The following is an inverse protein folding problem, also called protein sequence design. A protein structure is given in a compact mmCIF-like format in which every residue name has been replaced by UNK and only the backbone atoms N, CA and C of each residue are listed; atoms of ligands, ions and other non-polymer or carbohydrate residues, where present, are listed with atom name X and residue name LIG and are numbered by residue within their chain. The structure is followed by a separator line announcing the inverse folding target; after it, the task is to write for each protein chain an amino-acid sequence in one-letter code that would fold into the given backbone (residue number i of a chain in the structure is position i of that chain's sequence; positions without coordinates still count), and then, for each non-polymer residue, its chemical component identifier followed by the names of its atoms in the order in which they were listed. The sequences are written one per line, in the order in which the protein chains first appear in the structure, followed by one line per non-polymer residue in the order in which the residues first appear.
data_IF_782570140596
#
_entry.id   IF_782570140596
#
_cell.length_a   1.000
_cell.length_b   1.000
_cell.length_c   1.000
_cell.angle_alpha   90.00
_cell.angle_beta   90.00
_cell.angle_gamma   90.00
#
_symmetry.space_group_name_H-M   'P 1'
#
loop_
_entity.id
_entity.type
_entity.pdbx_description
1 polymer ?
#
# COMPACT_ATOMS: atom_id res chain seq x y z
N UNK A 1 -16.97 6.89 12.07
CA UNK A 1 -16.28 7.33 10.96
C UNK A 1 -16.43 6.91 9.64
N UNK A 2 -16.41 8.31 8.94
CA UNK A 2 -17.11 8.16 7.61
C UNK A 2 -15.95 7.36 6.71
N UNK A 3 -16.07 6.47 6.17
CA UNK A 3 -15.19 5.87 5.06
C UNK A 3 -14.26 6.72 4.14
N UNK A 4 -14.49 8.06 3.79
CA UNK A 4 -13.83 8.77 3.23
C UNK A 4 -12.48 9.46 4.11
N UNK A 5 -12.18 9.15 5.55
CA UNK A 5 -11.31 9.37 6.16
C UNK A 5 -9.76 8.38 5.77
N UNK A 6 -10.16 7.28 5.03
CA UNK A 6 -9.18 6.43 4.75
C UNK A 6 -9.00 7.09 3.29
N UNK A 7 -9.47 7.67 2.57
CA UNK A 7 -9.42 7.77 1.22
C UNK A 7 -8.24 9.01 1.26
N UNK A 8 -7.42 9.07 0.17
CA UNK A 8 -6.20 10.11 0.45
C UNK A 8 -6.41 10.99 -1.22
N UNK A 9 -5.22 12.09 -0.79
CA UNK A 9 -5.66 12.99 -2.15
C UNK A 9 -4.87 13.07 -2.95
N UNK A 10 -3.43 12.45 -3.27
CA UNK A 10 -2.85 12.59 -4.06
C UNK A 10 -2.09 10.79 -4.17
N UNK A 11 -1.21 10.38 -5.13
CA UNK A 11 -0.38 9.05 -4.75
C UNK A 11 0.58 9.71 -3.68
N UNK A 12 1.09 11.32 -3.73
CA UNK A 12 2.65 11.08 -2.63
C UNK A 12 2.02 11.10 -1.13
N UNK A 13 0.46 12.10 -0.95
CA UNK A 13 -0.41 11.52 0.19
C UNK A 13 -0.80 9.77 0.88
N UNK A 14 -0.99 9.27 -0.42
CA UNK A 14 -1.18 7.98 -0.12
C UNK A 14 0.17 7.26 0.47
N UNK A 15 1.38 6.93 -0.10
CA UNK A 15 2.27 6.61 -0.01
C UNK A 15 2.69 7.32 1.52
N UNK A 16 3.17 8.51 1.64
CA UNK A 16 3.56 8.77 3.08
C UNK A 16 1.89 8.43 4.38
N UNK A 17 0.98 8.02 4.22
CA UNK A 17 0.52 7.91 5.08
C UNK A 17 0.14 6.06 4.91
N UNK A 18 0.34 5.49 4.11
CA UNK A 18 0.61 4.21 4.20
C UNK A 18 2.07 3.94 5.36
N UNK A 19 3.24 4.36 4.63
CA UNK A 19 4.26 4.14 5.43
C UNK A 19 4.39 4.68 6.94
N UNK A 20 3.74 5.70 7.18
CA UNK A 20 3.35 6.27 8.36
C UNK A 20 2.59 4.94 9.32
N UNK A 21 1.53 4.93 8.59
CA UNK A 21 0.73 4.05 9.50
C UNK A 21 1.41 2.20 9.53
N UNK A 22 2.25 1.87 8.80
CA UNK A 22 3.40 0.68 8.63
C UNK A 22 4.25 0.87 9.68
N UNK A 23 4.80 2.25 9.99
CA UNK A 23 5.62 2.32 11.19
C UNK A 23 5.40 2.65 12.41
N UNK A 24 3.63 2.43 12.58
CA UNK A 24 3.33 2.87 13.52
C UNK A 24 3.00 1.20 14.29
N UNK A 25 2.94 0.56 13.39
CA UNK A 25 2.34 -1.37 13.77
C UNK A 25 3.82 -1.67 14.08
N UNK A 26 4.86 -1.37 13.87
CA UNK A 26 6.39 -1.27 14.28
C UNK A 26 6.54 -1.16 15.55
N UNK A 27 6.38 0.07 15.98
CA UNK A 27 6.21 0.81 17.27
C UNK A 27 5.69 0.64 18.07
N UNK A 28 3.83 -0.92 17.90
CA UNK A 28 3.20 -0.95 18.60
C UNK A 28 3.79 -2.13 18.97
N UNK A 29 4.55 -2.61 18.40
CA UNK A 29 5.77 -4.20 18.69
C UNK A 29 5.39 -5.07 17.80
N UNK A 30 5.09 -4.81 16.83
CA UNK A 30 4.35 -5.70 15.37
C UNK A 30 5.98 -6.37 14.68
N UNK A 31 6.26 -7.38 14.11
CA UNK A 31 7.06 -7.43 13.38
C UNK A 31 7.50 -7.12 11.93
N UNK A 32 8.06 -6.21 11.63
CA UNK A 32 7.21 -5.07 10.15
C UNK A 32 9.19 -5.22 9.58
N UNK A 33 9.12 -5.54 8.07
CA UNK A 33 9.86 -5.07 7.33
C UNK A 33 9.37 -4.73 6.12
N UNK A 34 10.15 -3.65 5.86
CA UNK A 34 9.98 -2.90 4.57
C UNK A 34 10.44 -2.61 3.80
N UNK A 35 9.96 -2.65 2.05
CA UNK A 35 11.07 -2.59 0.93
C UNK A 35 10.57 -1.81 -0.06
N UNK A 36 11.38 -1.46 -1.40
CA UNK A 36 10.30 -0.52 -2.22
C UNK A 36 10.93 -0.89 -3.39
N UNK A 37 10.58 -0.66 -4.53
CA UNK A 37 11.02 -0.63 -6.14
C UNK A 37 10.70 0.78 -6.50
N UNK A 38 12.01 1.50 -6.99
CA UNK A 38 11.35 2.67 -7.92
C UNK A 38 11.29 2.34 -9.29
N UNK A 39 10.05 3.01 -9.76
CA UNK A 39 9.69 2.68 -11.18
C UNK A 39 10.68 4.70 -11.93
N UNK A 40 10.79 3.85 -12.62
CA UNK A 40 11.80 5.24 -13.94
C UNK A 40 11.26 6.16 -14.22
N UNK A 41 10.04 6.16 -14.24
CA UNK A 41 9.12 7.33 -14.49
C UNK A 41 8.94 8.41 -13.23
N UNK A 42 8.47 9.06 -13.88
CA UNK A 42 7.75 10.28 -12.85
C UNK A 42 6.35 10.68 -12.81
N UNK A 43 5.99 10.94 -11.59
CA UNK A 43 4.66 11.28 -11.42
C UNK A 43 3.83 12.65 -11.99
N UNK A 44 2.83 13.10 -11.76
CA UNK A 44 2.41 13.89 -11.61
C UNK A 44 2.88 15.19 -11.77
N UNK A 45 3.51 15.18 -10.46
CA UNK A 45 3.82 16.67 -9.97
C UNK A 45 5.23 16.16 -9.39
N UNK A 46 6.18 15.57 -10.64
CA UNK A 46 7.19 15.29 -10.67
C UNK A 46 7.75 14.20 -9.60
N UNK A 47 6.79 13.91 -8.79
CA UNK A 47 7.51 12.94 -7.64
C UNK A 47 7.86 11.69 -8.21
N UNK A 48 8.90 10.63 -7.32
CA UNK A 48 9.79 9.74 -7.46
C UNK A 48 8.53 8.79 -7.35
N UNK A 49 7.91 7.53 -8.16
CA UNK A 49 6.87 6.60 -7.94
C UNK A 49 7.85 5.08 -7.54
N UNK A 50 7.12 4.78 -6.17
CA UNK A 50 7.83 4.09 -5.73
C UNK A 50 6.69 2.73 -5.77
N UNK A 51 6.45 1.50 -6.27
CA UNK A 51 5.73 0.34 -5.50
C UNK A 51 6.76 -0.06 -4.00
N UNK A 52 5.82 -0.06 -2.66
CA UNK A 52 6.03 0.06 -1.64
C UNK A 52 5.78 -1.19 -0.70
N UNK A 53 6.41 -2.44 0.18
CA UNK A 53 5.99 -3.56 0.18
C UNK A 53 6.16 -3.67 1.92
N UNK A 54 5.53 -4.09 2.91
CA UNK A 54 5.32 -4.49 4.01
C UNK A 54 5.19 -5.54 4.43
N UNK A 55 6.07 -6.40 5.54
CA UNK A 55 5.80 -7.16 6.10
C UNK A 55 5.62 -7.42 7.03
N UNK A 56 4.00 -7.87 7.56
CA UNK A 56 4.04 -7.33 8.72
C UNK A 56 3.60 -9.31 9.23
N UNK A 57 4.43 -9.73 10.37
CA UNK A 57 4.73 -10.46 10.91
C UNK A 57 5.50 -11.46 10.66
N UNK A 58 6.39 -12.99 10.03
CA UNK A 58 7.04 -13.56 10.08
C UNK A 58 6.22 -14.41 9.27
N UNK A 59 7.64 -14.50 8.29
CA UNK A 59 7.41 -15.78 6.61
C UNK A 59 7.34 -16.53 6.64
N UNK A 60 7.72 -17.55 7.86
CA UNK A 60 7.82 -18.40 8.88
C UNK A 60 6.13 -19.04 9.15
N UNK A 61 5.47 -18.10 9.46
CA UNK A 61 3.89 -18.25 9.16
C UNK A 61 3.49 -19.00 8.30
N UNK A 62 2.12 -20.75 9.06
CA UNK A 62 1.65 -21.28 7.92
C UNK A 62 0.79 -20.60 7.53
N UNK A 63 0.09 -19.45 7.91
CA UNK A 63 -1.24 -18.51 7.27
C UNK A 63 0.04 -17.22 7.00
N UNK A 64 -0.63 -16.88 5.04
CA UNK A 64 0.23 -15.89 4.51
C UNK A 64 -1.06 -14.65 4.23
N UNK A 65 -1.20 -13.50 4.40
CA UNK A 65 -2.37 -12.86 3.38
C UNK A 65 -1.39 -11.65 2.68
N UNK A 66 -1.41 -11.64 1.33
CA UNK A 66 -1.28 -10.68 0.86
C UNK A 66 -2.39 -9.95 0.21
N UNK A 67 -2.30 -8.60 0.66
CA UNK A 67 -2.77 -7.36 0.13
C UNK A 67 -2.50 -6.21 -0.79
N UNK A 68 -3.11 -5.95 -1.88
CA UNK A 68 -2.07 -5.33 -2.93
C UNK A 68 -3.10 -4.32 -3.13
N UNK A 69 -2.64 -3.17 -3.98
CA UNK A 69 -3.58 -2.20 -4.01
C UNK A 69 -3.10 -1.23 -5.81
N UNK A 70 -3.84 -0.96 -6.45
CA UNK A 70 -3.56 -0.42 -7.42
C UNK A 70 -2.95 -1.44 -8.67
N UNK A 71 -3.70 -2.07 -8.80
CA UNK A 71 -3.26 -3.09 -10.29
C UNK A 71 -3.43 -2.22 -11.37
N UNK A 72 -4.83 -1.18 -11.17
CA UNK A 72 -5.24 -0.42 -12.53
C UNK A 72 -4.60 1.24 -11.50
N UNK A 73 -4.29 2.08 -12.14
CA UNK A 73 -3.78 2.85 -11.09
C UNK A 73 -4.69 3.50 -10.35
N UNK A 74 -5.76 4.56 -10.87
CA UNK A 74 -6.98 4.61 -10.15
C UNK A 74 -7.75 4.19 -9.72
N UNK A 75 -7.85 2.97 -9.59
CA UNK A 75 -8.27 1.80 -8.34
C UNK A 75 -7.30 1.71 -6.99
N UNK A 76 -5.83 2.52 -7.09
CA UNK A 76 -5.21 2.65 -5.57
C UNK A 76 -5.93 3.08 -4.83
N UNK A 77 -6.37 4.23 -5.15
CA UNK A 77 -6.96 4.96 -4.25
C UNK A 77 -7.91 4.15 -3.35
N UNK A 78 -8.89 3.39 -3.88
CA UNK A 78 -9.96 3.11 -2.97
C UNK A 78 -8.90 1.78 -2.35
N UNK A 79 -8.14 0.87 -3.13
CA UNK A 79 -6.76 -0.21 -2.59
C UNK A 79 -6.51 0.35 -1.17
N UNK A 80 -5.97 1.61 -1.48
CA UNK A 80 -4.85 2.04 -0.24
C UNK A 80 -6.14 2.30 1.11
N UNK A 81 -7.05 3.03 0.74
CA UNK A 81 -8.19 3.64 1.66
C UNK A 81 -8.56 1.56 2.30
N UNK A 82 -8.54 0.56 1.88
CA UNK A 82 -8.77 -0.59 2.25
C UNK A 82 -7.63 -0.79 2.97
N UNK A 83 -6.51 -1.24 2.68
CA UNK A 83 -5.19 -1.09 3.24
C UNK A 83 -5.15 -0.39 4.55
N UNK A 84 -5.12 1.09 4.71
CA UNK A 84 -4.95 1.59 5.90
C UNK A 84 -6.62 1.75 6.38
N UNK A 85 -7.27 0.95 6.58
CA UNK A 85 -8.43 0.70 7.61
C UNK A 85 -8.19 -0.58 7.85
N UNK A 86 -7.26 -1.97 7.66
CA UNK A 86 -6.90 -2.78 7.90
C UNK A 86 -5.88 -2.66 8.91
N UNK A 87 -5.34 -1.96 8.50
CA UNK A 87 -3.95 -1.05 8.85
C UNK A 87 -4.48 -0.72 10.45
N UNK A 88 -5.18 0.08 10.44
CA UNK A 88 -6.01 0.67 11.53
C UNK A 88 -6.88 -0.45 12.78
N UNK A 89 -7.19 -1.42 12.23
CA UNK A 89 -7.52 -2.26 13.32
C UNK A 89 -7.09 -3.27 13.85
N UNK A 90 -5.75 -3.20 13.19
CA UNK A 90 -4.71 -3.98 13.48
C UNK A 90 -3.78 -3.25 14.83
N UNK A 91 -3.82 -1.56 15.02
CA UNK A 91 -3.57 -0.74 15.91
C UNK A 91 -4.44 -1.24 17.18
N UNK A 92 -5.74 -1.40 16.78
CA UNK A 92 -6.64 -1.18 17.97
C UNK A 92 -6.63 -2.92 18.59
N UNK A 93 -6.17 -3.92 18.40
CA UNK A 93 -6.28 -5.54 18.63
C UNK A 93 -5.11 -5.83 18.04
N UNK A 94 -4.73 -6.68 18.90
CA UNK A 94 -3.86 -7.88 18.56
C UNK A 94 -4.52 -8.89 17.33
N UNK A 95 -4.29 -8.60 15.50
CA UNK A 95 -5.49 -9.26 15.05
C UNK A 95 -3.96 -9.42 14.33
N UNK A 96 -4.00 -11.05 13.99
CA UNK A 96 -3.46 -12.05 12.85
C UNK A 96 -2.17 -12.38 13.88
N UNK A 97 -2.08 -12.74 15.24
CA UNK A 97 -0.67 -12.91 15.38
C UNK A 97 -0.10 -14.09 14.88
N UNK A 98 -0.53 -15.13 14.71
CA UNK A 98 -0.10 -15.97 13.53
C UNK A 98 -0.25 -16.28 12.40
N UNK A 99 -0.54 -14.73 11.54
CA UNK A 99 -0.57 -14.58 10.26
C UNK A 99 0.50 -13.51 9.72
N UNK A 100 1.05 -13.86 8.80
CA UNK A 100 1.79 -13.04 8.11
C UNK A 100 1.25 -12.14 6.91
N UNK A 101 1.00 -10.55 7.19
CA UNK A 101 -0.21 -9.91 6.01
C UNK A 101 1.33 -9.30 5.54
N UNK A 102 1.46 -9.32 3.84
CA UNK A 102 2.46 -8.88 3.01
C UNK A 102 0.77 -7.79 2.36
N UNK A 103 1.61 -6.47 2.74
CA UNK A 103 1.20 -5.46 1.71
C UNK A 103 1.83 -4.45 0.69
N UNK A 104 1.26 -4.70 -0.03
CA UNK A 104 1.89 -4.08 -1.31
C UNK A 104 1.24 -2.46 -1.69
N UNK A 105 1.91 -1.66 -1.89
CA UNK A 105 1.32 -0.42 -2.09
C UNK A 105 2.37 0.41 -3.17
N UNK A 106 2.08 0.60 -3.95
CA UNK A 106 0.63 0.17 -5.07
C UNK A 106 1.21 -0.12 -6.39
N UNK A 107 0.59 -1.19 -7.01
CA UNK A 107 1.57 -2.09 -8.47
C UNK A 107 1.35 -0.93 -9.27
N UNK A 108 0.77 -0.46 -9.39
CA UNK A 108 1.02 0.69 -10.33
C UNK A 108 1.12 2.16 -9.79
N UNK A 109 2.29 2.56 -9.39
CA UNK A 109 1.98 4.02 -9.03
C UNK A 109 2.28 4.88 -9.95
N UNK A 110 1.92 4.66 -11.54
CA UNK A 110 2.58 5.72 -12.59
C UNK A 110 0.92 5.91 -12.45
N UNK A 111 0.22 4.96 -12.60
CA UNK A 111 -1.33 4.93 -13.15
C UNK A 111 -2.11 5.90 -11.92
N UNK A 112 -1.88 5.43 -10.84
CA UNK A 112 -2.33 5.96 -9.64
C UNK A 112 -2.06 7.62 -9.25
N UNK A 113 -0.75 8.13 -10.37
CA UNK A 113 -0.40 9.33 -9.70
C UNK A 113 -1.25 10.12 -11.07
N UNK A 114 -1.23 9.73 -12.12
CA UNK A 114 -1.42 10.32 -13.58
C UNK A 114 -2.99 10.08 -13.49
N UNK A 115 -3.73 9.59 -12.50
CA UNK A 115 -5.43 8.88 -12.49
C UNK A 115 -5.56 7.95 -14.06
N UNK A 116 -4.58 7.07 -14.18
CA UNK A 116 -4.73 6.83 -15.21
C UNK A 116 -5.61 4.94 -15.01
N UNK A 117 -5.44 4.00 -15.99
CA UNK A 117 -5.60 2.56 -15.91
C UNK A 117 -4.39 1.71 -15.95
N UNK A 118 -3.48 2.50 -17.04
CA UNK A 118 -2.13 1.44 -17.45
C UNK A 118 -1.22 2.35 -16.69
N UNK A 119 -0.09 1.57 -17.02
CA UNK A 119 1.32 1.84 -16.39
C UNK A 119 2.07 2.91 -17.74
N UNK A 120 2.94 3.13 -16.83
CA UNK A 120 4.41 4.27 -17.64
C UNK A 120 4.31 3.63 -19.41
N UNK A 121 4.28 2.35 -19.37
CA UNK A 121 4.44 1.85 -20.80
C UNK A 121 3.34 1.59 -21.43
N UNK A 122 2.44 2.19 -21.05
CA UNK A 122 1.03 1.95 -21.27
C UNK A 122 0.30 0.43 -21.51
N UNK A 123 0.76 0.01 -20.57
CA UNK A 123 0.50 -1.51 -20.26
C UNK A 123 -0.99 -1.85 -19.29
N UNK A 124 -1.69 -2.50 -19.67
CA UNK A 124 -2.83 -2.80 -18.36
C UNK A 124 -2.11 -4.19 -18.02
N UNK A 125 -1.92 -3.72 -16.61
CA UNK A 125 -1.26 -4.82 -16.20
C UNK A 125 -2.32 -6.42 -15.37
N UNK A 126 -3.68 -6.27 -15.78
CA UNK A 126 -4.47 -7.29 -15.69
C UNK A 126 -4.56 -8.02 -16.60
N UNK A 127 -3.93 -7.51 -17.91
CA UNK A 127 -3.98 -7.84 -19.13
C UNK A 127 -3.00 -9.04 -19.82
#
# INVERSE_FOLDING_TARGET
MSASHWFSKSYLDSRKRFLTSINELSDLGYKVKTDHLLIEAKGSDEEELTIDIAVVGSLESEKMLISSSGVHGVEGYPGSAIQLSIIDEMKKTIMFADVCIIFIHSINPYGMSWLRRVNENNVDLNR
#
